data_IF_308797014204
#
_entry.id   IF_308797014204
#
_cell.length_a   1.000
_cell.length_b   1.000
_cell.length_c   1.000
_cell.angle_alpha   90.00
_cell.angle_beta   90.00
_cell.angle_gamma   90.00
#
_symmetry.space_group_name_H-M   'P 1'
#
loop_
_entity.id
_entity.type
_entity.pdbx_description
1 polymer ?
#
# COMPACT_ATOMS: atom_id res chain seq x y z
N UNK A 1 -3.73 -12.56 -2.51
CA UNK A 1 -2.75 -13.39 -2.16
C UNK A 1 -2.22 -13.26 -0.97
N UNK A 2 -1.26 -13.80 -0.34
CA UNK A 2 -0.62 -13.50 0.89
C UNK A 2 1.13 -13.21 0.46
N UNK A 3 1.54 -12.06 1.27
CA UNK A 3 2.81 -11.51 1.05
C UNK A 3 3.57 -11.37 2.70
N UNK A 4 4.73 -11.89 2.49
CA UNK A 4 5.24 -11.70 3.93
C UNK A 4 5.68 -10.29 3.53
N UNK A 5 5.53 -9.73 5.47
CA UNK A 5 5.90 -8.20 5.60
C UNK A 5 7.71 -8.00 4.95
N UNK A 6 8.62 -9.06 5.33
CA UNK A 6 10.04 -8.37 4.82
C UNK A 6 9.74 -8.21 3.25
N UNK A 7 8.65 -8.72 2.23
CA UNK A 7 8.93 -8.33 0.73
C UNK A 7 8.10 -7.18 1.03
N UNK A 8 7.05 -6.97 1.57
CA UNK A 8 6.23 -5.21 1.65
C UNK A 8 7.18 -4.71 1.78
N UNK A 9 8.25 -5.04 2.72
CA UNK A 9 9.40 -3.64 3.10
C UNK A 9 10.07 -3.31 1.82
N UNK A 10 10.56 -4.08 0.84
CA UNK A 10 10.94 -4.33 -0.23
C UNK A 10 10.20 -3.70 -1.58
N UNK A 11 9.41 -4.06 -1.17
CA UNK A 11 8.04 -3.83 -2.50
C UNK A 11 7.17 -2.93 -1.80
N UNK A 12 7.13 -1.64 -1.86
CA UNK A 12 5.84 -1.05 -1.07
C UNK A 12 4.16 -0.98 -1.99
N UNK A 13 4.40 -1.25 -3.32
CA UNK A 13 3.34 -1.21 -3.92
C UNK A 13 3.16 -2.68 -4.88
N UNK A 14 1.66 -3.21 -4.86
CA UNK A 14 1.48 -4.39 -5.12
C UNK A 14 0.58 -4.22 -6.12
N UNK A 15 0.77 -4.19 -7.77
CA UNK A 15 -0.26 -4.32 -8.38
C UNK A 15 -0.91 -5.28 -8.57
N UNK A 16 -0.07 -6.87 -8.40
CA UNK A 16 -0.32 -7.91 -9.52
C UNK A 16 -2.12 -8.66 -8.35
N UNK A 17 -2.28 -8.14 -7.39
CA UNK A 17 -3.46 -8.94 -6.84
C UNK A 17 -4.80 -8.24 -7.13
N UNK A 18 -5.57 -9.76 -6.94
CA UNK A 18 -7.02 -9.11 -6.98
C UNK A 18 -8.03 -9.92 -5.43
N UNK A 19 -9.13 -9.26 -5.59
CA UNK A 19 -10.27 -9.85 -4.52
C UNK A 19 -11.23 -10.47 -5.21
N UNK A 20 -11.77 -11.09 -5.46
CA UNK A 20 -12.44 -11.68 -6.67
C UNK A 20 -12.01 -11.74 -7.87
N UNK A 21 -12.59 -10.47 -8.90
CA UNK A 21 -12.73 -10.14 -9.95
C UNK A 21 -12.11 -9.12 -10.17
N UNK A 22 -12.14 -8.28 -8.52
CA UNK A 22 -10.95 -6.49 -8.93
C UNK A 22 -10.10 -6.65 -8.60
N UNK A 23 -9.56 -5.92 -9.39
CA UNK A 23 -7.84 -5.35 -9.81
C UNK A 23 -7.58 -4.66 -8.44
N UNK A 24 -6.64 -4.88 -7.91
CA UNK A 24 -6.44 -3.80 -6.25
C UNK A 24 -4.92 -3.21 -6.56
N UNK A 25 -4.84 -2.76 -5.81
CA UNK A 25 -3.53 -2.18 -5.38
C UNK A 25 -2.75 -1.63 -3.93
N UNK A 26 -2.15 -2.65 -3.46
CA UNK A 26 -1.83 -2.47 -1.96
C UNK A 26 -0.85 -1.45 -1.86
N UNK A 27 -0.65 -0.60 -1.20
CA UNK A 27 0.01 0.29 -0.97
C UNK A 27 0.59 0.39 1.14
N UNK A 28 2.03 -0.25 0.79
CA UNK A 28 2.55 -0.89 2.10
C UNK A 28 3.40 0.32 3.19
N UNK A 29 2.92 0.60 4.20
CA UNK A 29 3.72 2.03 5.08
C UNK A 29 4.19 1.02 6.61
N UNK A 30 5.51 0.91 6.12
CA UNK A 30 6.42 0.45 7.84
C UNK A 30 6.63 1.50 8.39
N UNK A 31 5.62 2.67 9.05
CA UNK A 31 5.86 3.66 9.66
C UNK A 31 4.51 4.63 10.00
N UNK A 32 3.55 3.16 10.71
CA UNK A 32 1.90 3.76 10.69
C UNK A 32 1.76 3.89 11.87
N UNK A 33 1.39 5.52 12.15
CA UNK A 33 1.15 5.34 14.08
C UNK A 33 0.00 4.57 14.54
N UNK A 34 0.62 3.87 15.20
CA UNK A 34 -0.71 2.88 15.59
C UNK A 34 -1.70 3.07 16.29
N UNK A 35 -2.87 2.95 16.80
CA UNK A 35 -4.28 3.08 17.26
C UNK A 35 -3.71 2.73 18.98
N UNK A 36 -2.66 1.26 19.26
CA UNK A 36 -2.18 0.98 20.31
C UNK A 36 -1.19 1.44 20.68
N UNK A 37 -1.31 1.73 22.51
CA UNK A 37 -0.12 1.90 22.69
C UNK A 37 0.06 0.93 23.69
N UNK A 38 1.72 0.98 23.91
CA UNK A 38 1.97 0.12 24.89
C UNK A 38 1.74 0.43 26.92
N UNK A 39 1.65 -0.35 27.57
CA UNK A 39 1.52 0.12 28.69
C UNK A 39 2.13 1.36 29.11
N UNK A 40 3.44 1.90 28.90
CA UNK A 40 3.55 2.95 28.76
C UNK A 40 3.39 4.19 28.30
N UNK A 41 2.04 3.98 27.71
CA UNK A 41 1.87 5.37 26.93
C UNK A 41 2.66 6.04 25.58
N UNK A 42 3.91 4.94 25.39
CA UNK A 42 4.83 5.34 24.61
C UNK A 42 4.13 4.93 23.09
N UNK A 43 4.54 6.04 22.06
CA UNK A 43 3.58 6.04 20.34
C UNK A 43 4.36 4.85 20.32
N UNK A 44 4.20 3.90 19.22
CA UNK A 44 4.49 2.61 18.66
C UNK A 44 3.99 3.04 16.91
N UNK A 45 4.42 3.03 16.57
CA UNK A 45 4.74 2.40 15.08
C UNK A 45 4.34 1.21 14.20
N UNK A 46 3.25 0.73 13.32
CA UNK A 46 3.21 -0.64 12.53
C UNK A 46 3.20 -0.29 11.64
N UNK A 47 3.45 -1.29 10.83
CA UNK A 47 3.14 -1.24 9.12
C UNK A 47 1.82 -1.31 8.88
N UNK A 48 1.11 -0.66 8.26
CA UNK A 48 -0.25 -0.76 7.64
C UNK A 48 -0.01 -0.82 5.94
N UNK A 49 -1.01 -1.51 5.77
CA UNK A 49 -1.54 -2.17 4.25
C UNK A 49 -2.75 -1.16 4.06
N UNK A 50 -2.55 -0.41 3.03
CA UNK A 50 -4.09 0.06 2.45
C UNK A 50 -4.27 -0.60 1.36
N UNK A 51 -5.44 -0.31 1.48
CA UNK A 51 -5.42 -1.44 -0.42
C UNK A 51 -6.74 -0.32 -0.99
N UNK A 52 -6.83 -0.23 -2.96
CA UNK A 52 -7.40 1.08 -3.62
C UNK A 52 -7.66 -0.49 -4.28
N UNK A 53 -9.05 -0.34 -5.29
CA UNK A 53 -9.14 -0.31 -6.36
C UNK A 53 -8.29 -0.01 -7.42
N UNK A 54 -7.65 -0.56 -8.30
CA UNK A 54 -7.60 -0.17 -9.48
C UNK A 54 -7.95 0.45 -10.86
N UNK A 55 -9.21 0.63 -10.72
CA UNK A 55 -10.37 0.19 -11.96
C UNK A 55 -10.72 2.10 -11.64
N UNK A 56 -10.60 3.07 -12.45
CA UNK A 56 -10.99 4.52 -12.15
C UNK A 56 -11.37 4.92 -13.28
N UNK A 57 -12.83 5.44 -13.46
CA UNK A 57 -13.60 5.81 -14.63
C UNK A 57 -12.75 4.67 -16.05
N UNK A 58 -13.27 3.03 -15.84
CA UNK A 58 -13.09 2.66 -16.69
C UNK A 58 -11.53 2.06 -16.98
N UNK A 59 -10.63 2.76 -16.91
CA UNK A 59 -9.40 2.77 -16.72
C UNK A 59 -8.45 1.85 -15.84
N UNK A 60 -7.63 0.62 -16.05
CA UNK A 60 -7.03 0.07 -15.16
C UNK A 60 -5.91 1.22 -14.84
N UNK A 61 -5.39 1.26 -13.58
CA UNK A 61 -3.98 1.82 -12.99
C UNK A 61 -3.34 1.40 -12.79
N UNK A 62 -2.00 1.87 -12.96
CA UNK A 62 -0.41 0.66 -12.37
C UNK A 62 0.35 2.31 -11.65
N UNK A 63 0.62 1.51 -10.54
CA UNK A 63 0.99 2.31 -9.20
C UNK A 63 2.80 1.98 -9.37
N UNK A 64 3.79 2.59 -9.27
CA UNK A 64 4.80 3.02 -8.87
C UNK A 64 5.33 3.72 -7.87
N UNK A 65 6.35 3.13 -6.42
CA UNK A 65 7.04 3.66 -5.59
C UNK A 65 8.30 4.42 -6.14
N UNK A 66 8.81 5.45 -5.36
CA UNK A 66 9.62 6.28 -5.31
C UNK A 66 10.10 6.73 -4.04
N UNK A 67 11.17 7.12 -4.02
CA UNK A 67 11.72 7.11 -2.22
C UNK A 67 11.23 8.02 -1.57
N UNK A 68 10.06 8.86 -2.40
CA UNK A 68 8.96 10.02 -1.22
C UNK A 68 7.70 10.07 -1.95
N UNK A 69 6.93 9.29 -3.05
CA UNK A 69 5.94 9.03 -3.68
C UNK A 69 5.59 8.29 -3.93
N UNK A 70 4.14 7.62 -4.31
CA UNK A 70 3.47 6.92 -5.17
C UNK A 70 3.31 7.71 -6.19
N UNK A 71 3.51 7.18 -7.93
CA UNK A 71 2.75 7.67 -8.34
C UNK A 71 2.00 6.78 -9.76
N UNK A 72 0.37 7.11 -10.03
CA UNK A 72 0.40 6.76 -11.16
C UNK A 72 0.79 6.93 -12.21
N UNK A 73 1.15 5.81 -13.21
CA UNK A 73 2.37 5.59 -14.59
C UNK A 73 0.99 6.32 -15.86
N UNK A 74 -0.19 6.07 -15.01
CA UNK A 74 -0.93 6.47 -16.78
C UNK A 74 -1.22 7.79 -16.80
N UNK A 75 -1.36 8.68 -15.85
CA UNK A 75 -1.58 9.83 -15.68
C UNK A 75 -0.79 10.52 -15.24
N UNK A 76 0.63 10.64 -14.30
CA UNK A 76 1.44 11.11 -13.88
C UNK A 76 1.32 11.70 -12.25
N UNK A 77 -0.37 11.25 -11.78
CA UNK A 77 -0.96 11.58 -10.64
C UNK A 77 0.14 11.07 -8.98
N UNK A 78 0.23 11.78 -8.06
CA UNK A 78 1.09 11.45 -6.95
C UNK A 78 -0.19 11.72 -6.24
#
# INVERSE_FOLDING_TARGET
>A
MAYLFSFLDQSPVINDDKVGDEDIVAFFNNGTFSAFNDRSDSHQTSGSVTVFSRLVDDQLLTFEASDSSITDIETGSY
#
